data_IF_920612067993
#
_entry.id   IF_920612067993
#
_cell.length_a   1.000
_cell.length_b   1.000
_cell.length_c   1.000
_cell.angle_alpha   90.00
_cell.angle_beta   90.00
_cell.angle_gamma   90.00
#
_symmetry.space_group_name_H-M   'P 1'
#
loop_
_entity.id
_entity.type
_entity.pdbx_description
1 polymer ?
#
# COMPACT_ATOMS: atom_id res chain seq x y z
N UNK A 1 -21.43 1.59 15.92
CA UNK A 1 -21.14 0.99 15.34
C UNK A 1 -20.30 0.30 15.81
N UNK A 2 -19.88 -1.21 15.44
CA UNK A 2 -18.54 -1.59 16.26
C UNK A 2 -17.70 -0.77 15.24
N UNK A 3 -16.27 -0.78 16.34
CA UNK A 3 -15.03 -0.22 15.04
C UNK A 3 -13.76 -0.40 16.62
N UNK A 4 -12.92 -0.83 15.57
CA UNK A 4 -11.81 -0.97 16.56
C UNK A 4 -10.60 0.59 16.39
N UNK A 5 -10.66 1.21 17.23
CA UNK A 5 -10.13 2.67 17.70
C UNK A 5 -8.80 2.52 18.34
N UNK A 6 -7.38 3.23 17.89
CA UNK A 6 -6.66 3.50 18.56
C UNK A 6 -6.63 4.82 19.52
N UNK A 7 -6.42 4.97 20.55
CA UNK A 7 -6.20 6.35 21.34
C UNK A 7 -4.81 6.58 21.53
N UNK A 8 -3.80 6.30 20.45
CA UNK A 8 -2.25 7.02 20.75
C UNK A 8 -1.59 6.16 21.53
N UNK A 9 -2.43 4.96 22.25
CA UNK A 9 -0.98 4.38 22.94
C UNK A 9 -1.67 2.68 22.79
N UNK A 10 -3.05 2.26 22.35
CA UNK A 10 -3.59 1.33 22.71
C UNK A 10 -4.90 0.80 21.51
N UNK A 11 -4.82 -0.08 21.15
CA UNK A 11 -6.56 -0.24 20.30
C UNK A 11 -6.72 -0.74 21.12
N UNK A 12 -8.31 -0.50 21.00
CA UNK A 12 -9.28 -0.88 21.77
C UNK A 12 -10.59 -1.15 20.77
N UNK A 13 -11.80 -2.61 20.89
CA UNK A 13 -12.83 -2.99 20.20
C UNK A 13 -13.87 -2.24 20.82
N UNK A 14 -14.91 -1.66 20.75
CA UNK A 14 -15.75 -0.89 20.64
C UNK A 14 -17.44 -1.11 20.04
N UNK A 15 -18.05 -1.60 20.75
CA UNK A 15 -19.51 -2.19 20.16
C UNK A 15 -20.08 -1.27 19.69
N UNK A 16 -20.13 0.28 20.61
CA UNK A 16 -21.19 1.20 20.37
C UNK A 16 -20.13 2.61 20.17
N UNK A 17 -19.13 2.63 19.07
CA UNK A 17 -18.01 3.78 18.19
C UNK A 17 -19.38 3.98 17.95
N UNK A 18 -19.11 5.37 17.84
CA UNK A 18 -19.65 6.67 16.89
C UNK A 18 -19.87 6.46 15.41
N UNK A 19 -21.17 6.17 14.95
CA UNK A 19 -21.04 6.22 13.70
C UNK A 19 -20.42 7.46 12.56
N UNK A 20 -19.78 7.38 11.30
CA UNK A 20 -19.52 8.73 10.58
C UNK A 20 -20.21 9.13 10.38
N UNK A 21 -19.95 10.52 10.08
CA UNK A 21 -20.81 11.70 10.03
C UNK A 21 -21.66 11.60 8.68
N UNK A 22 -22.76 12.69 8.64
CA UNK A 22 -23.32 12.93 7.44
C UNK A 22 -23.11 13.74 6.63
N UNK A 23 -22.68 13.47 5.17
CA UNK A 23 -22.53 14.22 4.44
C UNK A 23 -21.77 13.37 3.34
N UNK A 24 -20.87 12.62 3.37
CA UNK A 24 -20.33 11.88 2.33
C UNK A 24 -21.29 10.53 1.85
N UNK A 25 -20.61 9.63 0.90
CA UNK A 25 -20.98 8.21 0.72
C UNK A 25 -20.71 7.34 1.96
N UNK A 26 -21.59 6.41 2.55
CA UNK A 26 -21.45 5.76 3.66
C UNK A 26 -21.21 4.50 3.61
N UNK A 27 -20.41 3.72 3.68
CA UNK A 27 -20.19 2.18 2.95
C UNK A 27 -19.74 1.41 4.04
N UNK A 28 -20.86 0.33 3.64
CA UNK A 28 -20.22 -0.90 5.09
C UNK A 28 -19.31 -1.72 4.55
N UNK A 29 -18.59 -1.93 5.39
CA UNK A 29 -16.78 -2.58 5.30
C UNK A 29 -17.48 -4.30 5.09
N UNK A 30 -17.05 -5.07 4.52
CA UNK A 30 -17.14 -6.23 4.16
C UNK A 30 -15.61 -7.11 4.35
N UNK A 31 -14.83 -6.93 3.85
CA UNK A 31 -13.30 -6.67 4.41
C UNK A 31 -12.51 -5.84 4.21
N UNK A 32 -11.40 -5.70 5.15
CA UNK A 32 -10.35 -4.36 5.67
C UNK A 32 -8.95 -5.26 5.85
N UNK A 33 -8.06 -4.92 5.18
CA UNK A 33 -6.58 -5.54 5.24
C UNK A 33 -5.98 -4.59 6.44
N UNK A 34 -4.53 -6.09 6.81
CA UNK A 34 -3.85 -4.78 7.61
C UNK A 34 -2.51 -4.69 7.02
N UNK A 35 -2.07 -3.46 7.04
CA UNK A 35 -1.06 -2.59 5.90
C UNK A 35 0.10 -2.72 7.08
N UNK A 36 1.62 -2.33 6.72
CA UNK A 36 2.70 -2.14 7.63
C UNK A 36 2.54 -0.42 7.68
N UNK A 37 1.58 -0.01 7.34
CA UNK A 37 1.23 1.59 7.82
C UNK A 37 0.77 1.33 9.11
N UNK A 38 -0.32 0.75 8.99
CA UNK A 38 -0.91 0.56 10.47
C UNK A 38 -0.39 -0.21 11.76
N UNK A 39 0.68 -1.05 11.32
CA UNK A 39 1.74 -1.44 12.20
C UNK A 39 2.78 -0.20 12.94
N UNK A 40 3.03 0.22 11.92
CA UNK A 40 4.00 1.63 12.21
C UNK A 40 3.36 2.74 13.06
N UNK A 41 1.98 2.80 12.66
CA UNK A 41 1.17 3.86 13.75
C UNK A 41 0.82 3.17 14.73
N UNK A 42 1.05 1.99 15.42
CA UNK A 42 0.94 1.50 16.47
C UNK A 42 2.19 1.61 17.11
N UNK A 43 3.31 1.78 16.57
CA UNK A 43 4.77 1.78 17.05
C UNK A 43 5.15 3.20 16.87
N UNK A 44 4.17 4.37 16.98
CA UNK A 44 4.27 5.73 17.16
C UNK A 44 4.52 6.47 15.74
N UNK A 45 4.93 5.79 14.80
CA UNK A 45 5.06 6.68 13.42
C UNK A 45 4.32 8.27 13.18
N UNK A 46 3.47 8.32 13.42
CA UNK A 46 2.22 9.18 13.29
C UNK A 46 1.56 9.40 14.99
N UNK A 47 1.17 10.69 15.34
CA UNK A 47 0.37 10.79 16.11
C UNK A 47 -1.15 10.93 15.74
N UNK A 48 -2.05 9.60 15.36
CA UNK A 48 -2.71 9.38 15.47
C UNK A 48 -3.70 8.85 16.27
N UNK A 49 -5.58 9.81 16.55
CA UNK A 49 -6.37 9.21 17.06
C UNK A 49 -7.28 8.82 16.28
N UNK A 50 -8.27 7.55 16.56
CA UNK A 50 -9.39 7.36 15.89
C UNK A 50 -9.35 5.63 14.85
N UNK A 51 -10.11 5.37 14.24
CA UNK A 51 -10.13 3.94 13.75
C UNK A 51 -8.78 3.69 12.31
N UNK A 52 -8.11 2.89 12.91
CA UNK A 52 -7.11 2.38 12.02
C UNK A 52 -7.43 2.04 10.90
N UNK A 53 -6.88 1.30 9.41
CA UNK A 53 -6.90 0.87 8.43
C UNK A 53 -7.70 1.63 7.20
N UNK A 54 -6.65 1.34 6.00
CA UNK A 54 -7.05 2.18 5.08
C UNK A 54 -6.82 1.12 3.74
N UNK A 55 -6.99 0.09 3.68
CA UNK A 55 -6.88 -1.26 2.82
C UNK A 55 -8.68 -1.49 2.88
N UNK A 56 -9.19 -1.46 2.19
CA UNK A 56 -10.94 -2.39 1.91
C UNK A 56 -11.42 -2.03 0.84
N UNK A 57 -12.69 -2.94 1.02
CA UNK A 57 -13.94 -3.35 0.52
C UNK A 57 -14.96 -3.67 1.04
N UNK A 58 -16.01 -2.74 0.27
CA UNK A 58 -17.38 -2.20 0.98
C UNK A 58 -18.40 -2.73 -0.10
N UNK A 59 -19.74 -2.34 0.64
CA UNK A 59 -20.89 -2.11 -0.40
C UNK A 59 -21.15 -0.34 0.09
N UNK A 60 -21.70 0.75 -0.74
CA UNK A 60 -22.19 1.45 -0.45
C UNK A 60 -23.99 1.44 0.21
N UNK A 61 -24.29 2.00 1.10
CA UNK A 61 -25.35 2.13 2.03
C UNK A 61 -26.20 3.45 2.06
N UNK A 62 -24.77 4.38 1.87
CA UNK A 62 -25.95 5.77 1.46
C UNK A 62 -24.99 6.82 0.37
N UNK A 63 -25.50 7.17 -0.78
CA UNK A 63 -24.86 8.19 -1.22
C UNK A 63 -25.76 9.77 -1.82
N UNK A 64 -24.88 10.92 -1.92
CA UNK A 64 -25.79 11.43 -3.07
C UNK A 64 -25.82 10.85 -4.08
N UNK A 65 -24.77 10.41 -4.92
CA UNK A 65 -25.04 9.65 -6.28
C UNK A 65 -26.13 8.27 -5.82
N UNK A 66 -27.34 8.09 -6.00
CA UNK A 66 -27.94 7.11 -6.52
C UNK A 66 -27.23 5.65 -7.33
N UNK A 67 -26.32 5.85 -8.52
CA UNK A 67 -25.78 5.35 -8.85
C UNK A 67 -25.05 4.29 -8.50
N UNK A 68 -24.23 4.81 -6.99
CA UNK A 68 -23.20 3.86 -6.19
C UNK A 68 -24.06 2.83 -5.21
N UNK A 69 -25.12 3.35 -4.65
CA UNK A 69 -26.08 2.56 -3.65
C UNK A 69 -26.16 1.01 -4.09
N UNK A 70 -25.67 0.09 -3.18
CA UNK A 70 -25.68 -0.86 -3.05
C UNK A 70 -24.56 -1.86 -4.22
N UNK A 71 -23.45 -0.63 -4.94
CA UNK A 71 -22.35 -1.37 -5.47
C UNK A 71 -21.40 -1.48 -4.53
N UNK A 72 -20.57 -2.39 -5.19
CA UNK A 72 -19.33 -2.82 -4.41
C UNK A 72 -18.48 -1.98 -4.98
N UNK A 73 -17.68 -1.49 -3.52
CA UNK A 73 -16.46 -0.41 -3.78
C UNK A 73 -15.21 -0.66 -3.06
N UNK A 74 -14.08 0.16 -3.44
CA UNK A 74 -12.65 -0.11 -3.29
C UNK A 74 -12.78 1.96 -2.67
N UNK A 75 -12.35 2.26 -2.19
CA UNK A 75 -11.80 4.07 -1.97
C UNK A 75 -10.62 4.57 -1.94
N UNK A 76 -10.18 5.61 -2.55
CA UNK A 76 -8.70 6.36 -2.65
C UNK A 76 -8.42 7.23 -1.40
N UNK A 77 -7.46 7.16 -0.55
CA UNK A 77 -7.67 7.05 0.80
C UNK A 77 -7.38 8.35 1.37
N UNK A 78 -6.97 9.30 -0.10
CA UNK A 78 -6.80 10.71 0.50
C UNK A 78 -7.82 11.69 -0.33
N UNK A 79 -8.62 12.24 1.05
CA UNK A 79 -9.91 12.62 1.07
C UNK A 79 -9.67 14.50 0.48
N UNK A 80 -9.19 15.20 -0.89
CA UNK A 80 -9.01 16.44 -1.10
C UNK A 80 -9.97 17.52 -0.30
N UNK A 81 -9.42 18.37 -0.47
CA UNK A 81 -10.54 19.42 -0.18
C UNK A 81 -11.53 19.84 -1.11
N UNK A 82 -10.90 19.64 -2.59
CA UNK A 82 -11.72 19.96 -3.41
C UNK A 82 -11.57 22.01 -4.38
N UNK A 83 -11.05 22.66 -3.33
CA UNK A 83 -11.10 24.13 -3.46
C UNK A 83 -9.47 24.69 -3.20
N UNK A 84 -8.43 24.32 -2.90
CA UNK A 84 -7.21 24.53 -3.39
C UNK A 84 -6.63 24.34 -4.16
N UNK A 85 -5.49 24.50 -4.60
CA UNK A 85 -4.55 24.66 -6.17
C UNK A 85 -4.44 23.52 -6.76
N UNK A 86 -3.77 22.74 -5.34
CA UNK A 86 -3.50 21.74 -5.43
C UNK A 86 -4.84 20.36 -6.10
N UNK A 87 -5.69 20.32 -5.56
CA UNK A 87 -6.93 19.80 -5.86
C UNK A 87 -7.37 20.59 -7.19
N UNK A 88 -7.41 21.74 -7.92
CA UNK A 88 -7.98 22.01 -8.75
C UNK A 88 -7.20 21.59 -10.11
N UNK A 89 -5.64 21.23 -9.91
CA UNK A 89 -4.78 20.75 -10.94
C UNK A 89 -4.88 18.99 -10.75
N UNK A 90 -5.82 18.68 -10.24
CA UNK A 90 -6.22 16.88 -9.96
C UNK A 90 -5.39 16.28 -9.00
N UNK A 91 -4.76 17.04 -8.26
CA UNK A 91 -3.53 16.66 -7.13
C UNK A 91 -4.21 16.67 -5.85
N UNK A 92 -5.53 15.16 -5.61
CA UNK A 92 -6.02 15.78 -4.43
C UNK A 92 -5.34 14.75 -3.50
N UNK A 93 -4.31 13.91 -3.91
CA UNK A 93 -3.30 13.15 -2.93
C UNK A 93 -2.01 14.25 -2.29
N UNK A 94 -2.23 15.36 -3.25
CA UNK A 94 -1.24 16.29 -2.53
C UNK A 94 -2.03 17.41 -1.96
N UNK A 95 -3.17 17.45 -1.55
CA UNK A 95 -3.65 18.75 -1.04
C UNK A 95 -2.78 18.94 0.55
N UNK A 96 -2.73 19.93 0.59
CA UNK A 96 -2.42 20.42 2.02
C UNK A 96 -3.34 20.11 3.46
N UNK A 97 -4.98 20.38 2.66
CA UNK A 97 -6.06 20.06 3.52
C UNK A 97 -6.40 18.88 3.70
N UNK A 98 -6.01 17.88 3.21
CA UNK A 98 -6.41 16.32 3.31
C UNK A 98 -6.78 15.48 4.36
N UNK A 99 -8.05 14.83 4.50
CA UNK A 99 -7.49 13.94 5.22
C UNK A 99 -7.48 12.57 4.37
N UNK A 100 -6.91 11.86 5.54
CA UNK A 100 -6.87 10.32 4.98
C UNK A 100 -6.89 8.90 6.09
N UNK A 101 -7.58 8.28 4.97
CA UNK A 101 -8.40 7.28 5.83
C UNK A 101 -7.79 6.24 6.24
N UNK A 102 -7.93 6.18 7.80
CA UNK A 102 -7.41 5.62 8.84
C UNK A 102 -6.00 5.84 9.14
N UNK A 103 -5.65 6.92 8.90
CA UNK A 103 -4.11 7.50 9.24
C UNK A 103 -3.66 9.23 9.36
N UNK A 104 -4.86 10.25 8.57
CA UNK A 104 -5.35 11.64 8.87
C UNK A 104 -6.75 12.02 9.13
N UNK A 105 -6.78 12.47 10.47
CA UNK A 105 -8.01 12.98 10.69
C UNK A 105 -9.37 12.86 10.20
N UNK A 106 -9.77 11.01 9.70
CA UNK A 106 -10.42 10.02 9.27
C UNK A 106 -10.55 9.07 9.92
N UNK A 107 -11.15 8.70 10.85
CA UNK A 107 -12.08 7.48 10.53
C UNK A 107 -11.39 6.12 9.35
N UNK A 108 -10.97 5.64 9.69
CA UNK A 108 -10.75 4.08 8.73
C UNK A 108 -11.50 3.25 8.77
N UNK A 109 -10.76 1.84 7.88
CA UNK A 109 -11.99 0.81 7.32
C UNK A 109 -11.60 -0.20 8.30
N UNK A 110 -11.24 -0.05 9.99
CA UNK A 110 -11.14 -1.37 10.95
C UNK A 110 -12.63 -1.24 11.63
N UNK A 111 -13.54 -0.87 10.91
CA UNK A 111 -15.38 -0.81 11.68
C UNK A 111 -16.37 -0.98 10.41
N UNK A 112 -17.94 -1.55 10.82
CA UNK A 112 -18.94 -1.87 10.12
C UNK A 112 -18.96 -0.42 9.19
N UNK A 113 -19.01 0.46 9.37
CA UNK A 113 -18.93 1.38 8.47
C UNK A 113 -17.58 2.36 8.25
N UNK A 114 -17.23 3.65 7.29
CA UNK A 114 -16.60 4.33 7.14
C UNK A 114 -16.82 5.55 5.68
N UNK A 115 -16.92 6.81 6.04
CA UNK A 115 -17.29 7.02 4.95
C UNK A 115 -16.21 8.09 4.26
N UNK A 116 -16.55 8.01 2.72
CA UNK A 116 -15.55 8.57 1.70
C UNK A 116 -16.64 9.84 0.51
N UNK A 117 -16.16 10.74 0.45
CA UNK A 117 -16.42 11.35 -0.64
C UNK A 117 -16.73 10.25 -1.97
N UNK A 118 -17.36 11.15 -2.73
CA UNK A 118 -18.10 9.85 -4.10
C UNK A 118 -16.57 9.88 -4.84
N UNK A 119 -15.87 10.96 -4.84
CA UNK A 119 -14.59 11.03 -6.19
C UNK A 119 -13.86 9.70 -5.71
N UNK A 120 -13.80 9.24 -4.16
CA UNK A 120 -12.90 8.82 -3.95
C UNK A 120 -13.28 7.36 -4.13
N UNK A 121 -14.23 7.38 -4.20
CA UNK A 121 -15.53 5.25 -4.51
C UNK A 121 -14.88 5.02 -6.15
N UNK A 122 -14.37 4.03 -5.73
CA UNK A 122 -14.32 3.24 -7.17
C UNK A 122 -15.27 1.42 -7.41
N UNK A 123 -15.53 1.94 -8.34
CA UNK A 123 -16.62 0.26 -8.05
C UNK A 123 -15.71 -0.80 -8.78
N UNK A 124 -15.67 -1.86 -8.28
CA UNK A 124 -15.50 -2.96 -8.74
C UNK A 124 -15.98 -3.73 -9.44
N UNK A 125 -15.64 -4.74 -10.50
CA UNK A 125 -16.20 -5.45 -11.17
C UNK A 125 -16.68 -7.05 -10.36
N UNK A 126 -17.52 -8.00 -10.34
CA UNK A 126 -17.87 -8.91 -10.19
C UNK A 126 -16.60 -9.95 -9.88
N UNK A 127 -15.25 -9.85 -11.07
CA UNK A 127 -14.51 -10.73 -11.48
C UNK A 127 -13.44 -10.75 -9.94
N UNK A 128 -13.50 -9.66 -9.50
CA UNK A 128 -12.75 -9.33 -8.33
C UNK A 128 -13.41 -10.21 -7.08
N UNK A 129 -12.50 -10.80 -6.50
CA UNK A 129 -12.91 -11.09 -5.11
C UNK A 129 -12.85 -10.21 -4.08
N UNK A 130 -13.45 -10.10 -3.20
CA UNK A 130 -13.10 -9.73 -1.56
C UNK A 130 -11.95 -9.22 -1.50
N UNK A 131 -11.43 -10.20 -1.24
CA UNK A 131 -9.70 -10.30 -0.75
C UNK A 131 -9.18 -10.01 -1.85
N UNK A 132 -9.37 -9.90 -3.08
CA UNK A 132 -8.61 -9.30 -4.04
C UNK A 132 -8.77 -7.86 -4.16
N UNK A 133 -9.82 -7.89 -3.95
CA UNK A 133 -10.04 -6.01 -3.47
C UNK A 133 -9.40 -5.30 -3.20
N UNK A 134 -9.09 -6.03 -1.94
CA UNK A 134 -8.82 -5.17 -0.58
C UNK A 134 -6.96 -5.01 -1.27
N UNK A 135 -6.57 -5.39 -2.25
CA UNK A 135 -5.01 -5.01 -2.41
C UNK A 135 -5.21 -4.28 -3.38
N UNK A 136 -6.39 -3.66 -4.08
CA UNK A 136 -6.37 -2.78 -5.11
C UNK A 136 -5.78 -0.92 -4.44
N UNK A 137 -5.43 -0.83 -3.01
CA UNK A 137 -4.93 0.32 -2.64
C UNK A 137 -2.79 0.38 -2.84
N UNK A 138 -2.78 -0.79 -2.50
CA UNK A 138 -1.45 -1.30 -2.05
C UNK A 138 -0.75 -1.09 -3.50
N UNK A 139 -1.57 -2.25 -4.70
CA UNK A 139 -1.18 -2.32 -5.57
C UNK A 139 -1.60 -1.01 -6.57
N UNK A 140 -2.08 0.03 -6.48
CA UNK A 140 -2.40 1.17 -6.81
C UNK A 140 -0.84 2.34 -6.42
N UNK A 141 -0.53 1.72 -5.08
CA UNK A 141 0.44 2.31 -4.99
C UNK A 141 2.31 1.77 -5.91
N UNK A 142 1.66 0.38 -6.05
CA UNK A 142 2.85 0.05 -7.19
C UNK A 142 2.63 0.51 -8.26
N UNK A 143 1.75 0.43 -9.14
CA UNK A 143 1.44 1.15 -10.04
C UNK A 143 2.12 2.68 -10.24
N UNK A 144 2.09 3.60 -9.37
CA UNK A 144 2.09 4.89 -9.22
C UNK A 144 3.70 5.53 -9.86
N UNK A 145 4.86 3.70 -9.59
CA UNK A 145 5.98 4.18 -9.73
C UNK A 145 6.19 4.54 -11.13
N UNK A 146 5.21 3.37 -12.55
CA UNK A 146 4.95 4.04 -13.84
C UNK A 146 5.00 5.31 -14.71
N UNK A 147 3.86 5.78 -13.26
CA UNK A 147 4.00 7.43 -13.90
C UNK A 147 4.40 8.09 -13.32
N UNK A 148 5.49 8.12 -12.39
CA UNK A 148 6.71 8.64 -12.14
C UNK A 148 7.96 8.62 -12.61
N UNK A 149 8.30 7.41 -13.15
CA UNK A 149 9.36 7.12 -13.93
C UNK A 149 9.24 6.56 -15.38
N UNK A 150 9.59 7.41 -16.60
CA UNK A 150 9.47 6.34 -18.03
C UNK A 150 10.50 5.58 -17.97
N UNK A 151 9.87 4.09 -17.88
CA UNK A 151 10.69 2.84 -17.34
C UNK A 151 11.02 2.39 -19.38
N UNK A 152 12.29 1.65 -19.13
CA UNK A 152 13.02 1.49 -20.23
C UNK A 152 12.70 -0.11 -20.28
N UNK A 153 12.20 -0.69 -21.13
CA UNK A 153 12.13 -2.74 -21.42
C UNK A 153 13.32 -3.16 -21.12
N UNK A 154 14.36 -1.74 -21.48
CA UNK A 154 16.20 -2.74 -21.27
C UNK A 154 16.48 -2.58 -20.12
N UNK A 155 16.13 -2.16 -19.10
CA UNK A 155 16.47 -1.65 -18.01
C UNK A 155 16.40 -3.07 -17.32
N UNK A 156 17.79 -3.35 -16.33
CA UNK A 156 17.82 -4.08 -15.30
C UNK A 156 16.96 -3.27 -14.18
N UNK A 157 16.04 -4.31 -13.77
CA UNK A 157 15.22 -3.99 -12.21
C UNK A 157 15.34 -4.59 -10.57
N UNK A 158 16.03 -4.01 -10.06
CA UNK A 158 15.51 -4.81 -8.50
C UNK A 158 14.78 -4.18 -8.08
N UNK A 159 14.10 -5.05 -7.17
CA UNK A 159 13.25 -4.79 -6.04
C UNK A 159 13.81 -5.43 -4.74
N UNK A 160 13.91 -4.18 -3.74
CA UNK A 160 14.74 -4.61 -2.66
C UNK A 160 13.26 -4.78 -1.42
N UNK A 161 13.24 -5.95 -0.81
CA UNK A 161 12.03 -6.67 0.19
C UNK A 161 11.51 -7.04 -0.53
N UNK A 162 10.91 -8.44 0.35
CA UNK A 162 10.06 -9.28 0.14
C UNK A 162 8.73 -9.38 0.59
N UNK A 163 8.27 -8.04 0.84
CA UNK A 163 7.01 -8.02 1.49
C UNK A 163 6.16 -7.73 0.48
N UNK A 164 4.80 -7.71 1.42
CA UNK A 164 3.19 -7.53 0.31
C UNK A 164 3.70 -6.42 -1.05
N UNK A 165 4.21 -5.38 -0.63
CA UNK A 165 4.05 -4.15 -1.74
C UNK A 165 5.52 -4.39 -2.23
N UNK A 166 6.53 -5.09 -2.29
CA UNK A 166 7.50 -5.47 -3.36
C UNK A 166 6.91 -6.39 -3.90
N UNK A 167 6.18 -7.40 -3.29
CA UNK A 167 5.58 -9.00 -4.48
C UNK A 167 4.97 -7.96 -5.65
N UNK A 168 3.53 -6.79 -5.33
CA UNK A 168 3.22 -6.50 -6.34
C UNK A 168 4.27 -5.37 -7.05
N UNK A 169 5.10 -4.79 -6.75
CA UNK A 169 5.71 -4.06 -7.38
C UNK A 169 6.50 -4.74 -8.33
N UNK A 170 7.17 -6.05 -7.93
CA UNK A 170 7.64 -6.98 -9.00
C UNK A 170 6.69 -7.06 -10.21
N UNK A 171 5.67 -7.55 -9.87
CA UNK A 171 4.97 -8.38 -11.11
C UNK A 171 4.53 -6.78 -11.91
N UNK A 172 4.07 -5.26 -11.11
CA UNK A 172 3.73 -4.00 -12.25
C UNK A 172 5.23 -3.61 -13.05
N UNK A 173 6.01 -4.03 -12.63
CA UNK A 173 7.45 -3.74 -13.07
C UNK A 173 7.95 -4.77 -14.21
N UNK A 174 7.75 -6.12 -14.17
CA UNK A 174 7.88 -7.21 -15.04
C UNK A 174 7.21 -6.93 -16.05
N UNK A 175 5.74 -6.22 -16.22
CA UNK A 175 4.76 -6.09 -17.68
C UNK A 175 5.55 -4.88 -18.66
N UNK A 176 6.64 -3.97 -17.70
CA UNK A 176 7.27 -2.69 -18.90
C UNK A 176 8.60 -3.60 -19.06
N UNK A 177 9.46 -3.85 -17.66
CA UNK A 177 11.21 -4.22 -17.96
C UNK A 177 10.97 -5.59 -17.23
N UNK A 178 11.33 -6.46 -18.35
CA UNK A 178 11.41 -8.23 -18.43
C UNK A 178 12.66 -8.65 -17.29
N UNK A 179 13.60 -7.35 -17.03
CA UNK A 179 14.49 -8.26 -16.47
C UNK A 179 14.31 -7.80 -14.86
N UNK A 180 13.69 -8.29 -13.83
CA UNK A 180 13.11 -7.83 -12.56
C UNK A 180 13.73 -8.69 -11.96
N UNK A 181 14.63 -8.47 -10.69
CA UNK A 181 15.11 -9.57 -9.59
C UNK A 181 14.51 -8.72 -8.10
N UNK A 182 14.10 -9.85 -7.12
CA UNK A 182 13.47 -9.24 -6.27
C UNK A 182 14.62 -9.79 -4.98
N UNK A 183 14.93 -8.89 -4.17
CA UNK A 183 15.81 -9.53 -3.72
C UNK A 183 15.27 -9.28 -1.78
N UNK A 184 15.18 -10.03 -1.38
CA UNK A 184 14.86 -10.46 0.07
C UNK A 184 15.35 -11.26 1.50
N UNK A 185 14.33 -11.54 2.39
CA UNK A 185 15.64 -12.10 3.48
C UNK A 185 14.36 -13.61 3.55
N UNK A 186 13.66 -13.94 3.37
CA UNK A 186 12.48 -14.98 3.27
C UNK A 186 12.10 -15.89 1.83
N UNK A 187 13.19 -16.79 2.25
CA UNK A 187 12.80 -17.75 0.83
C UNK A 187 11.37 -18.16 0.69
N UNK A 188 10.76 -18.59 1.48
CA UNK A 188 9.04 -18.65 1.35
C UNK A 188 7.97 -17.68 0.55
N UNK A 189 8.27 -16.36 1.24
CA UNK A 189 8.13 -14.97 0.36
C UNK A 189 8.68 -14.84 -0.97
N UNK A 190 9.78 -15.29 -1.24
CA UNK A 190 10.20 -15.23 -2.77
C UNK A 190 9.93 -16.48 -3.42
N UNK A 191 9.66 -17.19 -3.13
CA UNK A 191 8.97 -18.71 -3.54
C UNK A 191 8.02 -18.09 -4.64
N UNK A 192 6.68 -17.30 -4.04
CA UNK A 192 6.01 -16.74 -4.20
C UNK A 192 5.91 -16.06 -5.88
N UNK A 193 7.22 -15.37 -5.87
CA UNK A 193 7.57 -14.38 -7.05
C UNK A 193 7.74 -15.08 -8.65
N UNK A 194 8.76 -16.60 -7.92
CA UNK A 194 9.29 -17.45 -9.06
C UNK A 194 7.97 -17.70 -10.39
N UNK A 195 6.74 -18.31 -9.37
CA UNK A 195 6.21 -18.22 -10.84
C UNK A 195 5.52 -17.34 -11.46
N UNK A 196 5.84 -15.86 -11.64
CA UNK A 196 5.93 -14.96 -12.24
C UNK A 196 7.21 -14.67 -13.82
N UNK A 197 7.97 -16.06 -13.20
CA UNK A 197 9.39 -15.73 -13.70
C UNK A 197 10.24 -14.28 -13.38
N UNK A 198 9.76 -14.16 -12.23
CA UNK A 198 10.77 -12.85 -11.36
C UNK A 198 11.82 -13.92 -10.85
N UNK A 199 13.12 -12.97 -11.07
CA UNK A 199 14.25 -13.94 -10.79
C UNK A 199 14.45 -13.70 -8.93
N UNK A 200 14.36 -14.42 -8.29
CA UNK A 200 14.90 -14.00 -6.51
C UNK A 200 16.21 -14.30 -6.16
N UNK A 201 16.30 -13.18 -5.10
CA UNK A 201 17.74 -13.72 -4.29
C UNK A 201 17.40 -13.71 -2.73
N UNK A 202 18.39 -14.26 -2.02
CA UNK A 202 18.69 -14.31 -0.84
C UNK A 202 19.79 -13.32 -0.43
N UNK A 203 19.50 -11.89 0.40
CA UNK A 203 20.27 -11.13 0.59
C UNK A 203 21.50 -10.44 -1.05
N UNK A 204 21.97 -9.44 -1.04
CA UNK A 204 23.02 -8.76 -1.54
C UNK A 204 24.06 -9.35 -1.72
N UNK A 205 24.65 -9.73 -2.74
CA UNK A 205 25.80 -10.08 -2.99
C UNK A 205 26.95 -8.77 -3.90
N UNK A 206 28.71 -8.92 -3.71
CA UNK A 206 29.29 -8.21 -4.54
C UNK A 206 29.38 -8.19 -6.00
N UNK A 207 28.52 -9.27 -6.50
CA UNK A 207 28.64 -9.54 -7.92
C UNK A 207 27.30 -8.61 -8.15
N UNK A 208 26.36 -8.11 -7.21
CA UNK A 208 25.21 -7.69 -7.35
C UNK A 208 25.36 -5.84 -7.64
N UNK A 209 26.91 -5.22 -7.27
CA UNK A 209 26.53 -4.39 -7.01
C UNK A 209 27.20 -3.45 -8.19
N UNK A 210 26.80 -1.73 -8.26
CA UNK A 210 26.52 -0.71 -9.12
C UNK A 210 25.86 -1.25 -10.44
N UNK A 211 24.74 -2.83 -10.81
CA UNK A 211 24.43 -3.82 -11.79
C UNK A 211 22.80 -2.89 -12.11
N UNK A 212 21.79 -2.42 -11.53
CA UNK A 212 20.63 -1.89 -11.82
C UNK A 212 20.07 -0.59 -12.07
N UNK A 213 19.44 -0.81 -13.43
CA UNK A 213 19.27 0.68 -13.63
C UNK A 213 18.22 1.64 -12.77
N UNK A 214 17.09 0.69 -12.28
CA UNK A 214 16.33 1.16 -11.76
C UNK A 214 16.28 0.23 -10.21
N UNK A 215 16.01 1.12 -9.18
CA UNK A 215 16.29 0.53 -7.44
C UNK A 215 14.91 0.53 -7.24
N UNK A 216 13.88 -0.39 -6.21
CA UNK A 216 13.07 0.31 -5.69
C UNK A 216 13.07 -0.58 -4.10
N UNK A 217 13.35 0.38 -3.16
CA UNK A 217 13.52 0.35 -1.67
C UNK A 217 11.84 -0.02 -0.74
N UNK A 218 11.72 -1.38 -1.01
CA UNK A 218 10.52 -1.44 0.03
C UNK A 218 10.58 -2.68 1.06
N UNK A 219 11.85 -2.25 1.62
CA UNK A 219 12.03 -3.20 3.05
C UNK A 219 10.79 -2.82 3.97
N UNK A 220 10.57 -1.58 4.56
CA UNK A 220 10.04 -0.75 5.56
C UNK A 220 10.99 -0.87 7.13
N UNK A 221 12.42 -0.80 6.38
CA UNK A 221 13.68 -0.81 7.27
C UNK A 221 14.32 -0.04 7.12
N UNK A 222 15.49 -0.08 7.91
CA UNK A 222 16.93 0.81 8.41
C UNK A 222 17.65 1.07 7.36
N UNK A 223 18.07 -0.26 6.70
CA UNK A 223 19.26 -0.90 6.05
C UNK A 223 18.77 -0.57 4.54
N UNK A 224 17.50 -0.64 4.37
CA UNK A 224 17.02 -0.71 2.84
C UNK A 224 17.82 0.68 1.90
N UNK A 225 17.98 1.33 2.49
CA UNK A 225 17.84 2.36 2.06
C UNK A 225 19.68 1.91 1.31
N UNK A 226 20.38 1.66 2.35
CA UNK A 226 22.11 1.46 1.92
C UNK A 226 22.09 0.14 1.28
N UNK A 227 21.40 -1.07 1.57
CA UNK A 227 20.99 -1.61 0.18
C UNK A 227 21.13 -1.21 -0.97
N UNK A 228 19.56 -0.32 -1.54
CA UNK A 228 19.86 0.08 -3.03
C UNK A 228 20.26 0.97 -3.22
N UNK A 229 21.55 1.61 -2.72
CA UNK A 229 22.48 2.49 -2.94
C UNK A 229 23.63 1.70 -2.99
N UNK A 230 23.96 0.67 -2.98
CA UNK A 230 25.25 -0.61 -3.60
C UNK A 230 24.29 -1.15 -4.93
N UNK A 231 23.00 -1.72 -5.37
CA UNK A 231 22.88 -1.95 -6.14
C UNK A 231 22.65 -1.04 -7.35
N UNK A 232 22.80 0.16 -7.30
CA UNK A 232 22.23 1.09 -8.11
C UNK A 232 23.39 1.41 -8.71
N UNK A 233 23.20 1.31 -10.22
CA UNK A 233 24.57 1.96 -11.18
C UNK A 233 24.42 3.41 -11.12
N UNK A 234 25.96 3.91 -11.39
CA UNK A 234 25.97 5.35 -11.91
C UNK A 234 24.99 6.45 -12.51
N UNK A 235 24.29 6.94 -12.50
CA UNK A 235 22.97 7.92 -12.82
C UNK A 235 21.89 7.29 -13.36
N UNK A 236 21.84 5.97 -12.11
CA UNK A 236 20.48 4.92 -12.05
C UNK A 236 19.23 5.53 -11.56
N UNK A 237 18.10 5.53 -11.21
CA UNK A 237 17.28 6.11 -10.49
C UNK A 237 16.67 4.68 -9.13
N UNK A 238 16.88 5.45 -7.54
CA UNK A 238 16.07 4.75 -6.51
C UNK A 238 14.80 5.28 -6.34
N UNK A 239 13.73 4.52 -6.28
CA UNK A 239 12.11 4.68 -5.82
C UNK A 239 12.28 4.28 -4.67
N UNK A 240 11.97 5.25 -3.44
CA UNK A 240 11.50 5.16 -2.26
C UNK A 240 10.28 4.73 -1.88
N UNK A 241 9.83 3.92 -1.31
CA UNK A 241 8.41 3.48 -1.04
C UNK A 241 8.33 3.40 0.63
N UNK A 242 9.05 2.77 1.30
CA UNK A 242 8.96 2.63 2.81
C UNK A 242 8.92 3.80 3.51
N UNK A 243 8.01 4.14 4.16
CA UNK A 243 7.90 5.03 5.50
C UNK A 243 8.33 4.40 6.70
N UNK A 244 9.17 4.81 7.96
CA UNK A 244 9.50 4.06 8.67
C UNK A 244 9.41 5.28 10.04
N UNK A 245 8.98 4.60 11.28
CA UNK A 245 9.15 5.52 12.28
C UNK A 245 10.40 6.12 12.82
N UNK A 246 11.71 5.52 12.61
CA UNK A 246 12.73 5.68 12.93
C UNK A 246 13.85 6.71 12.43
N UNK A 247 14.34 7.32 13.27
CA UNK A 247 15.07 8.92 12.55
C UNK A 247 16.30 8.63 12.20
N UNK A 248 16.96 7.54 11.35
CA UNK A 248 18.09 6.90 11.24
C UNK A 248 18.84 8.72 10.32
N UNK A 249 20.28 8.84 10.37
CA UNK A 249 21.25 9.59 9.69
C UNK A 249 20.97 8.42 8.17
N UNK A 250 20.51 9.29 7.18
CA UNK A 250 20.84 8.37 5.94
C UNK A 250 22.63 9.01 5.45
N UNK A 251 23.05 8.15 4.88
CA UNK A 251 24.54 8.54 3.96
C UNK A 251 23.49 8.92 2.33
N UNK A 252 23.77 10.26 2.04
CA UNK A 252 23.42 10.56 0.74
C UNK A 252 24.57 10.91 0.00
N UNK A 253 26.20 10.42 0.26
CA UNK A 253 27.52 11.02 -0.16
C UNK A 253 27.52 9.90 -1.52
N UNK A 254 26.81 8.66 -1.28
CA UNK A 254 26.89 7.86 -2.66
C UNK A 254 25.80 8.53 -3.91
N UNK A 255 24.46 9.23 -3.82
CA UNK A 255 23.80 9.68 -4.35
C UNK A 255 24.04 10.67 -4.99
N UNK A 256 25.46 11.18 -4.63
CA UNK A 256 25.99 13.00 -4.85
C UNK A 256 27.38 12.27 -5.80
N UNK A 257 27.98 11.28 -5.09
CA UNK A 257 29.14 10.99 -6.32
C UNK A 257 28.88 10.18 -7.43
N UNK A 258 27.65 9.32 -7.42
CA UNK A 258 27.40 8.84 -8.43
C UNK A 258 26.09 9.01 -9.25
N UNK A 259 25.61 10.49 -9.36
CA UNK A 259 24.73 11.23 -10.07
C UNK A 259 23.49 10.23 -9.68
N UNK A 260 22.87 9.87 -8.75
CA UNK A 260 21.72 8.67 -8.60
C UNK A 260 20.70 9.94 -8.41
N UNK A 261 19.27 9.44 -9.28
CA UNK A 261 18.09 10.23 -8.79
C UNK A 261 17.31 9.46 -8.24
N UNK A 262 16.83 10.44 -6.66
CA UNK A 262 15.76 9.61 -5.29
C UNK A 262 14.47 10.29 -6.03
N UNK A 263 13.14 9.42 -6.24
CA UNK A 263 12.19 9.50 -6.53
C UNK A 263 11.17 9.11 -4.81
N UNK A 264 10.80 9.76 -4.62
CA UNK A 264 9.73 9.15 -3.33
C UNK A 264 8.49 8.97 -4.30
N UNK A 265 7.55 8.33 -3.79
CA UNK A 265 6.67 7.56 -4.00
C UNK A 265 5.59 7.05 -3.15
N UNK A 266 4.45 7.08 -3.26
CA UNK A 266 3.16 6.77 -2.61
C UNK A 266 2.05 6.01 -3.38
N UNK A 267 1.26 6.84 -2.82
CA UNK A 267 -0.18 6.40 -3.00
C UNK A 267 -0.18 6.18 -4.85
N UNK A 268 -1.42 5.47 -5.83
CA UNK A 268 -1.73 5.86 -6.98
C UNK A 268 -2.97 5.81 -7.36
N UNK A 269 -3.10 5.61 -8.98
CA UNK A 269 -4.91 5.56 -9.15
C UNK A 269 -5.26 4.33 -8.89
N UNK A 270 -6.34 4.34 -8.83
CA UNK A 270 -7.34 3.09 -8.66
C UNK A 270 -7.35 1.89 -9.67
N UNK A 271 -7.68 3.09 -10.85
CA UNK A 271 -8.27 2.35 -12.04
C UNK A 271 -7.31 0.99 -12.95
N UNK A 272 -5.80 1.32 -12.88
CA UNK A 272 -4.93 0.59 -13.19
C UNK A 272 -4.65 -0.57 -12.13
N UNK A 273 -5.27 -0.50 -10.68
CA UNK A 273 -4.99 -1.21 -10.34
C UNK A 273 -6.30 -2.29 -10.09
N UNK A 274 -7.34 -1.63 -10.31
CA UNK A 274 -8.63 -2.61 -10.92
C UNK A 274 -8.62 -3.28 -12.00
N UNK A 275 -7.85 -2.95 -13.12
CA UNK A 275 -7.64 -3.27 -14.55
C UNK A 275 -7.08 -4.70 -14.54
N UNK A 276 -5.80 -4.55 -13.78
CA UNK A 276 -5.14 -5.11 -13.51
C UNK A 276 -5.26 -6.61 -12.68
N UNK A 277 -5.94 -6.13 -11.39
CA UNK A 277 -7.04 -7.74 -10.94
C UNK A 277 -7.49 -8.53 -11.53
N UNK A 278 -8.56 -7.49 -12.63
CA UNK A 278 -9.62 -7.76 -12.99
C UNK A 278 -9.36 -8.65 -14.08
N UNK A 279 -8.29 -8.41 -15.09
CA UNK A 279 -7.63 -9.10 -16.17
C UNK A 279 -6.60 -10.55 -15.74
N UNK A 280 -6.01 -10.19 -14.76
CA UNK A 280 -5.25 -11.60 -13.89
C UNK A 280 -4.14 -11.20 -14.19
N UNK A 281 -3.64 -9.89 -14.72
CA UNK A 281 -2.25 -9.78 -14.96
C UNK A 281 -1.19 -9.51 -13.63
N UNK A 282 -1.89 -9.25 -12.84
CA UNK A 282 -1.42 -9.06 -11.55
C UNK A 282 -2.41 -10.50 -10.40
N UNK A 283 -1.35 -11.12 -9.98
CA UNK A 283 -1.99 -12.58 -8.82
C UNK A 283 -1.80 -12.05 -7.56
N UNK A 284 -2.76 -11.88 -6.57
CA UNK A 284 -2.29 -11.54 -5.35
C UNK A 284 -2.84 -12.46 -4.31
N UNK A 285 -3.49 -13.82 -5.20
CA UNK A 285 -4.05 -14.78 -4.50
C UNK A 285 -3.01 -15.86 -3.59
N UNK A 286 -1.93 -15.38 -3.67
CA UNK A 286 -0.37 -16.12 -3.06
C UNK A 286 -0.16 -14.98 -1.21
N UNK A 287 -0.96 -13.75 -1.52
CA UNK A 287 -0.43 -13.13 -0.57
C UNK A 287 -1.08 -13.19 0.36
N UNK A 288 -2.41 -13.91 -0.61
CA UNK A 288 -3.60 -14.33 1.08
C UNK A 288 -3.09 -14.95 2.28
N UNK A 289 -3.47 -14.48 3.40
CA UNK A 289 -2.92 -15.50 4.67
C UNK A 289 -4.29 -15.94 5.49
N UNK A 290 -5.00 -14.88 6.18
CA UNK A 290 -5.87 -14.96 7.00
C UNK A 290 -6.65 -14.09 7.35
N UNK A 291 -7.82 -14.43 7.96
CA UNK A 291 -8.97 -13.12 8.02
C UNK A 291 -9.84 -13.62 9.52
N UNK A 292 -9.69 -12.47 10.53
CA UNK A 292 -9.91 -12.43 11.72
C UNK A 292 -11.09 -11.71 11.78
N UNK A 293 -12.22 -11.64 12.69
CA UNK A 293 -13.03 -11.51 13.30
C UNK A 293 -12.77 -9.85 13.63
N UNK A 294 -13.57 -8.88 13.61
CA UNK A 294 -13.41 -7.12 14.14
C UNK A 294 -12.51 -7.31 15.68
N UNK A 295 -13.76 -8.20 16.51
CA UNK A 295 -13.34 -8.23 18.13
C UNK A 295 -12.14 -9.10 18.12
N UNK A 296 -11.62 -9.26 17.18
CA UNK A 296 -10.18 -10.31 17.84
C UNK A 296 -9.18 -9.69 16.80
N UNK A 297 -8.90 -8.50 17.41
CA UNK A 297 -7.72 -7.35 16.05
C UNK A 297 -6.78 -7.90 16.85
N UNK A 298 -6.55 -7.85 17.98
CA UNK A 298 -5.34 -7.96 18.88
C UNK A 298 -4.57 -8.93 17.86
N UNK A 299 -5.25 -10.35 18.28
CA UNK A 299 -5.23 -11.95 17.42
C UNK A 299 -4.09 -11.32 15.98
N UNK A 300 -5.22 -10.53 15.22
CA UNK A 300 -4.79 -10.09 13.68
C UNK A 300 -3.51 -9.60 13.67
N UNK A 301 -3.65 -8.24 14.73
CA UNK A 301 -2.08 -7.69 14.87
C UNK A 301 -1.09 -8.31 15.05
N UNK A 302 -1.02 -9.41 15.83
CA UNK A 302 0.00 -9.81 16.46
C UNK A 302 0.21 -11.18 15.14
N UNK A 303 -0.87 -11.81 14.57
CA UNK A 303 -0.57 -12.64 13.39
C UNK A 303 0.45 -11.97 11.90
N UNK A 304 0.29 -10.53 11.79
CA UNK A 304 0.39 -9.73 10.83
C UNK A 304 1.85 -9.16 10.92
N UNK A 305 2.08 -9.37 12.40
CA UNK A 305 3.70 -8.92 12.68
C UNK A 305 4.72 -9.93 12.69
N UNK A 306 4.10 -11.62 12.63
CA UNK A 306 5.00 -12.66 12.09
C UNK A 306 6.09 -12.49 10.72
N UNK A 307 6.83 -12.81 10.64
CA UNK A 307 7.96 -12.81 9.58
C UNK A 307 7.30 -13.76 8.35
N UNK A 308 6.70 -14.51 7.80
CA UNK A 308 6.03 -15.33 6.70
C UNK A 308 4.81 -15.13 6.40
N UNK A 309 4.04 -14.26 7.42
CA UNK A 309 2.63 -13.52 6.92
C UNK A 309 2.31 -12.12 5.86
N UNK A 310 1.75 -12.41 5.30
CA UNK A 310 1.78 -11.09 3.95
C UNK A 310 0.38 -10.51 4.14
N UNK A 311 -0.49 -11.40 3.95
CA UNK A 311 -1.73 -10.16 3.82
C UNK A 311 -2.99 -10.70 5.40
N UNK A 312 -3.17 -10.10 6.09
CA UNK A 312 -3.94 -10.30 7.01
C UNK A 312 -5.28 -9.85 6.68
N UNK A 313 -6.55 -10.59 7.30
CA UNK A 313 -7.99 -9.33 6.79
C UNK A 313 -8.29 -9.41 8.39
N UNK A 314 -9.35 -8.10 8.40
CA UNK A 314 -10.38 -8.05 9.49
C UNK A 314 -11.64 -8.11 8.92
N UNK A 315 -12.66 -8.99 9.49
CA UNK A 315 -13.80 -8.87 9.09
C UNK A 315 -14.77 -8.37 10.49
N UNK A 316 -15.48 -6.99 9.88
CA UNK A 316 -16.47 -6.31 10.74
C UNK A 316 -17.55 -7.39 11.18
#
# INVERSE_FOLDING_TARGET
MKATSFDGKQMKYDENYPDPKPGESLVRVSLAGICGTDLEILDGYMAYNGVLGHEFVGVVEKSQNPGLIGKRVVGEINAGCNKCDSCKKGMQRHCPNRTVLGILKRDGAFAEFLSLPEENLHVIPDSITDEQAVFVEPLAAAFEIKEQVSLNSNWKVAVVGDGRLAQMICQVLKLSCPDVTCFGRHQSKLANLEKFEILTKIGIDDSDSLSYDLVVEATGSNSGFADTMKLVKPRGTVILKSTIASRENLDLTPTIVNEITLVGSRCGLFKPAIDALATGIVSVDSMIDSTFPLEKFSDAITHAKKPDTLKVFLKP
#
